data_IF_262603396487
#
_entry.id   IF_262603396487
#
_cell.length_a   1.000
_cell.length_b   1.000
_cell.length_c   1.000
_cell.angle_alpha   90.00
_cell.angle_beta   90.00
_cell.angle_gamma   90.00
#
_symmetry.space_group_name_H-M   'P 1'
#
loop_
_entity.id
_entity.type
_entity.pdbx_description
1 polymer ?
#
# COMPACT_ATOMS: atom_id res chain seq x y z
N UNK A 1 19.16 -11.22 -13.25
CA UNK A 1 18.02 -10.54 -13.38
C UNK A 1 18.22 -8.98 -11.86
N UNK A 2 18.46 -8.18 -11.69
CA UNK A 2 19.17 -7.12 -11.29
C UNK A 2 18.71 -5.79 -10.92
N UNK A 3 17.39 -5.47 -11.24
CA UNK A 3 17.19 -4.25 -11.74
C UNK A 3 15.58 -4.31 -11.92
N UNK A 4 14.88 -4.46 -10.83
CA UNK A 4 13.51 -3.76 -10.73
C UNK A 4 13.53 -2.50 -10.61
N UNK A 5 12.64 -2.07 -11.09
CA UNK A 5 12.84 -0.51 -10.97
C UNK A 5 11.96 0.06 -9.72
N UNK A 6 12.34 0.84 -8.98
CA UNK A 6 12.32 1.43 -7.98
C UNK A 6 10.58 2.06 -8.08
N UNK A 7 9.42 1.47 -7.40
CA UNK A 7 8.54 2.15 -7.57
C UNK A 7 8.35 3.72 -7.57
N UNK A 8 8.42 4.15 -8.54
CA UNK A 8 8.40 6.15 -8.04
C UNK A 8 6.41 5.72 -8.39
N UNK A 9 6.15 6.54 -7.52
CA UNK A 9 4.70 6.78 -6.83
C UNK A 9 4.03 7.37 -8.58
N UNK A 10 2.98 7.00 -9.10
CA UNK A 10 2.30 8.62 -9.98
C UNK A 10 2.66 9.23 -9.79
N UNK A 11 3.11 10.26 -9.64
CA UNK A 11 3.12 11.88 -9.71
C UNK A 11 1.70 12.14 -10.61
N UNK A 12 0.87 12.19 -9.69
CA UNK A 12 -0.62 12.64 -10.06
C UNK A 12 -0.40 14.20 -10.99
N UNK A 13 -0.09 14.39 -12.03
CA UNK A 13 0.07 15.73 -12.93
C UNK A 13 -1.32 16.12 -12.92
N UNK A 14 -1.94 17.16 -11.85
CA UNK A 14 -3.15 17.61 -12.15
C UNK A 14 -2.80 18.92 -12.00
N UNK A 15 -2.39 19.63 -13.61
CA UNK A 15 -2.66 21.01 -13.78
C UNK A 15 -4.16 21.10 -13.92
N UNK A 16 -4.45 21.97 -13.50
CA UNK A 16 -5.88 22.93 -13.67
C UNK A 16 -6.02 23.92 -12.56
N UNK A 17 -6.13 25.63 -12.72
CA UNK A 17 -6.53 26.74 -11.60
C UNK A 17 -8.35 26.49 -11.39
N UNK A 18 -7.93 26.87 -10.19
CA UNK A 18 -8.72 27.34 -9.71
C UNK A 18 -8.41 28.01 -8.22
N UNK A 19 -8.80 29.45 -7.82
CA UNK A 19 -8.49 30.09 -6.56
C UNK A 19 -10.09 30.02 -5.69
N UNK A 20 -9.38 29.30 -4.23
CA UNK A 20 -10.50 30.21 -3.40
C UNK A 20 -9.91 29.14 -2.23
N UNK A 21 -9.86 30.07 -1.16
CA UNK A 21 -9.75 30.12 0.16
C UNK A 21 -8.99 29.34 0.93
N UNK A 22 -7.81 29.86 1.85
CA UNK A 22 -7.72 29.51 3.21
C UNK A 22 -8.05 29.06 4.22
N UNK A 23 -7.45 27.65 4.50
CA UNK A 23 -7.00 27.45 5.92
C UNK A 23 -7.36 25.37 5.61
N UNK A 24 -5.93 25.23 6.43
CA UNK A 24 -5.25 23.50 6.42
C UNK A 24 -4.00 23.30 5.47
N UNK A 25 -3.23 23.82 4.99
CA UNK A 25 -2.48 23.70 4.12
C UNK A 25 -1.49 22.03 5.39
N UNK A 26 -1.38 22.11 6.26
CA UNK A 26 -0.67 21.10 7.43
C UNK A 26 -1.01 19.87 7.05
N UNK A 27 -1.97 19.36 6.83
CA UNK A 27 -2.37 17.93 7.28
C UNK A 27 -2.24 17.31 5.95
N UNK A 28 -2.02 17.64 4.77
CA UNK A 28 -2.17 17.17 3.15
C UNK A 28 -0.86 16.37 3.19
N UNK A 29 0.26 16.91 3.29
CA UNK A 29 1.60 16.66 3.22
C UNK A 29 2.24 15.26 3.77
N UNK A 30 1.22 15.12 4.96
CA UNK A 30 1.40 14.04 5.46
C UNK A 30 0.72 12.17 5.35
N UNK A 31 -0.02 12.54 4.29
CA UNK A 31 -1.29 11.85 3.70
C UNK A 31 -0.44 10.23 2.90
N UNK A 32 0.73 11.31 2.06
CA UNK A 32 1.60 10.66 1.04
C UNK A 32 2.51 9.81 1.17
N UNK A 33 3.13 9.83 2.73
CA UNK A 33 4.51 9.41 3.04
C UNK A 33 3.87 7.95 3.87
N UNK A 34 4.70 6.75 3.92
CA UNK A 34 4.67 5.86 5.00
C UNK A 34 5.13 6.73 5.93
N UNK A 35 4.76 6.35 7.02
CA UNK A 35 5.12 6.73 8.70
C UNK A 35 6.30 5.88 8.85
N UNK A 36 7.18 7.13 9.99
CA UNK A 36 8.52 6.79 9.48
C UNK A 36 8.53 5.13 10.68
N UNK A 37 9.41 4.51 10.33
CA UNK A 37 9.34 3.00 10.64
C UNK A 37 8.99 2.19 9.72
N UNK A 38 7.57 2.15 9.03
CA UNK A 38 6.76 1.88 8.04
C UNK A 38 7.12 1.61 6.14
N UNK A 39 6.85 0.75 6.05
CA UNK A 39 6.87 0.50 4.41
C UNK A 39 5.84 0.10 3.96
N UNK A 40 5.36 1.01 2.95
CA UNK A 40 4.32 1.05 2.15
C UNK A 40 4.13 0.06 1.12
N UNK A 41 3.12 -0.82 0.78
CA UNK A 41 3.37 -2.10 -0.37
C UNK A 41 1.67 -1.28 -1.27
N UNK A 42 2.03 -1.75 -2.21
CA UNK A 42 1.03 -1.53 -3.14
C UNK A 42 0.41 -2.59 -3.65
N UNK A 43 -0.73 -3.11 -3.83
CA UNK A 43 -1.46 -3.78 -4.46
C UNK A 43 -2.71 -4.11 -5.62
N UNK A 44 -2.34 -4.06 -6.68
CA UNK A 44 -3.08 -3.68 -7.81
C UNK A 44 -4.52 -4.24 -7.91
N UNK A 45 -5.10 -4.42 -6.88
CA UNK A 45 -6.51 -5.35 -7.02
C UNK A 45 -6.92 -4.30 -5.35
N UNK A 46 -8.12 -4.24 -6.14
CA UNK A 46 -9.41 -2.87 -4.66
C UNK A 46 -10.54 -3.47 -4.49
N UNK A 47 -11.40 -2.59 -3.97
CA UNK A 47 -12.39 -2.75 -3.54
C UNK A 47 -13.39 -3.26 -4.83
N UNK A 48 -13.27 -3.32 -5.91
CA UNK A 48 -13.89 -3.69 -7.16
C UNK A 48 -13.38 -5.39 -7.28
N UNK A 49 -11.98 -5.82 -6.69
CA UNK A 49 -11.93 -7.43 -6.74
C UNK A 49 -12.24 -7.84 -5.55
N UNK A 50 -12.66 -7.31 -5.00
CA UNK A 50 -13.33 -7.37 -3.57
C UNK A 50 -12.26 -7.77 -2.68
N UNK A 51 -11.34 -7.33 -2.72
CA UNK A 51 -9.95 -7.23 -1.90
C UNK A 51 -9.78 -5.98 -0.96
N UNK A 52 -10.05 -6.23 0.32
CA UNK A 52 -10.34 -5.44 1.35
C UNK A 52 -9.49 -5.62 2.55
N UNK A 53 -9.33 -4.58 3.48
CA UNK A 53 -8.64 -4.41 4.58
C UNK A 53 -8.62 -6.15 5.33
N UNK A 54 -9.31 -6.83 5.09
CA UNK A 54 -9.61 -8.12 5.98
C UNK A 54 -8.75 -9.36 4.85
N UNK A 55 -8.92 -8.79 3.98
CA UNK A 55 -7.94 -9.95 2.84
C UNK A 55 -6.85 -9.45 3.13
N UNK A 56 -6.22 -8.52 3.24
CA UNK A 56 -4.78 -8.12 3.48
C UNK A 56 -4.02 -8.54 4.63
N UNK A 57 -5.27 -8.39 5.52
CA UNK A 57 -4.76 -9.04 7.28
C UNK A 57 -4.85 -10.42 7.21
N UNK A 58 -5.74 -11.03 6.41
CA UNK A 58 -5.80 -12.59 6.18
C UNK A 58 -4.63 -13.00 5.15
N UNK A 59 -4.29 -12.52 4.39
CA UNK A 59 -3.28 -12.67 3.60
C UNK A 59 -2.13 -13.02 4.43
N UNK A 60 -1.64 -12.05 5.32
CA UNK A 60 -0.40 -11.83 6.32
C UNK A 60 -0.36 -12.63 7.20
N UNK A 61 -1.53 -12.81 7.99
CA UNK A 61 -1.90 -13.71 8.83
C UNK A 61 -1.68 -15.11 8.53
N UNK A 62 -1.51 -15.75 6.92
CA UNK A 62 -1.23 -16.94 6.98
C UNK A 62 0.08 -17.18 6.34
N UNK A 63 0.95 -15.99 5.73
CA UNK A 63 1.81 -16.26 4.94
C UNK A 63 2.67 -15.56 6.84
N UNK A 64 2.64 -15.58 7.70
CA UNK A 64 3.47 -14.77 8.57
C UNK A 64 2.75 -15.91 10.31
N UNK A 65 4.07 -16.22 10.53
CA UNK A 65 4.26 -17.10 11.74
C UNK A 65 3.69 -15.67 13.06
N UNK A 66 4.31 -15.02 12.72
CA UNK A 66 4.26 -13.69 14.05
C UNK A 66 3.09 -12.67 13.58
N UNK A 67 2.61 -11.78 14.21
CA UNK A 67 1.53 -11.30 14.17
C UNK A 67 1.94 -9.96 13.53
N UNK A 68 2.18 -9.55 12.41
CA UNK A 68 2.57 -8.31 11.66
C UNK A 68 1.31 -6.92 12.28
N UNK A 69 2.46 -6.01 12.61
CA UNK A 69 1.43 -4.97 12.68
C UNK A 69 1.71 -4.11 11.53
N UNK A 70 -0.20 -4.67 11.11
CA UNK A 70 -0.11 -3.46 10.15
C UNK A 70 -0.79 -1.47 10.15
N UNK A 71 0.18 -0.77 9.81
CA UNK A 71 -0.59 0.83 9.93
C UNK A 71 -1.18 0.72 8.99
N UNK A 72 -1.39 2.33 8.18
CA UNK A 72 -2.16 2.81 7.53
C UNK A 72 -2.86 1.69 6.50
N UNK A 73 -4.05 1.44 6.12
CA UNK A 73 -4.21 1.23 4.96
C UNK A 73 -5.60 1.77 4.24
N UNK A 74 -5.10 2.21 2.58
CA UNK A 74 -5.90 2.92 1.93
C UNK A 74 -6.39 1.84 0.99
N UNK A 75 -8.07 1.63 0.77
CA UNK A 75 -8.35 0.70 -0.04
C UNK A 75 -9.09 1.98 -1.26
N UNK A 76 -8.34 1.75 -2.44
CA UNK A 76 -9.50 2.22 -3.77
C UNK A 76 -10.00 1.30 -4.36
N UNK A 77 -10.47 1.99 -5.32
CA UNK A 77 -11.46 1.12 -6.22
C UNK A 77 -10.68 -0.36 -6.84
N UNK A 78 -9.25 0.08 -7.52
CA UNK A 78 -8.72 -1.14 -8.37
C UNK A 78 -7.31 -1.48 -7.86
N UNK A 79 -7.28 -0.56 -6.62
CA UNK A 79 -5.86 -1.06 -6.00
C UNK A 79 -5.90 -0.46 -4.69
N UNK A 80 -4.97 -1.41 -3.97
CA UNK A 80 -4.95 -0.61 -2.40
C UNK A 80 -3.47 -0.37 -1.84
N UNK A 81 -3.67 0.56 -0.90
CA UNK A 81 -2.06 0.73 -0.30
C UNK A 81 -2.09 0.10 1.23
N UNK A 82 -0.86 -0.60 1.99
CA UNK A 82 -1.11 -0.79 2.91
C UNK A 82 0.62 -0.29 3.85
N UNK A 83 0.63 -0.25 4.98
CA UNK A 83 1.71 -0.23 5.66
C UNK A 83 2.24 -0.82 6.85
N UNK A 84 3.28 -1.51 6.13
CA UNK A 84 3.79 -2.71 7.52
C UNK A 84 5.17 -2.08 8.03
N UNK A 85 5.53 -2.57 9.24
CA UNK A 85 6.74 -2.11 10.05
C UNK A 85 7.84 -2.71 8.81
N UNK A 86 9.00 -1.50 9.01
CA UNK A 86 10.79 -1.94 8.36
C UNK A 86 11.03 -3.38 8.49
N UNK A 87 10.78 -3.47 9.82
CA UNK A 87 11.19 -4.93 9.99
C UNK A 87 10.71 -6.07 9.63
N UNK A 88 9.10 -6.18 9.34
CA UNK A 88 8.31 -6.90 8.88
C UNK A 88 8.58 -7.21 7.14
N UNK A 89 8.80 -5.82 6.44
CA UNK A 89 8.58 -5.83 5.08
C UNK A 89 9.46 -7.17 4.18
N UNK A 90 10.23 -7.67 4.63
CA UNK A 90 10.99 -8.67 3.74
C UNK A 90 10.01 -9.71 3.42
N UNK A 91 9.21 -10.23 4.83
CA UNK A 91 8.60 -11.34 5.23
C UNK A 91 7.44 -11.00 4.48
N UNK A 92 6.76 -9.99 4.73
CA UNK A 92 5.42 -9.49 4.07
C UNK A 92 5.57 -9.53 2.24
N UNK A 93 7.14 -9.39 1.54
CA UNK A 93 6.91 -9.32 0.84
C UNK A 93 7.43 -10.67 -0.28
N UNK A 94 7.48 -11.87 0.63
CA UNK A 94 7.99 -12.68 0.26
C UNK A 94 6.08 -12.89 0.68
N UNK A 95 5.44 -13.37 1.01
CA UNK A 95 3.74 -13.40 1.54
C UNK A 95 3.45 -12.95 0.20
N UNK A 96 3.49 -12.00 -0.34
CA UNK A 96 2.69 -11.34 -1.51
C UNK A 96 3.08 -12.20 -2.54
N UNK A 97 4.20 -12.37 -2.94
CA UNK A 97 4.43 -13.07 -4.21
C UNK A 97 3.80 -14.52 -4.11
N UNK A 98 3.88 -15.07 -3.02
CA UNK A 98 3.63 -16.42 -3.23
C UNK A 98 1.78 -15.98 -3.09
N UNK A 99 1.40 -15.37 -2.58
CA UNK A 99 -0.02 -14.97 -2.85
C UNK A 99 -0.44 -14.35 -4.46
N UNK A 100 0.50 -14.21 -5.26
CA UNK A 100 -0.01 -13.91 -6.97
C UNK A 100 0.02 -14.73 -7.21
N UNK A 101 1.26 -15.90 -7.37
CA UNK A 101 1.45 -16.95 -7.62
C UNK A 101 0.05 -18.05 -7.47
N UNK A 102 -0.70 -18.00 -6.59
CA UNK A 102 -1.65 -18.84 -6.53
C UNK A 102 -3.30 -18.47 -6.92
N UNK A 103 -3.62 -17.37 -7.15
CA UNK A 103 -4.39 -16.46 -7.73
C UNK A 103 -4.76 -16.39 -8.89
N UNK A 104 -3.79 -17.14 -10.39
CA UNK A 104 -3.66 -17.77 -11.66
C UNK A 104 -3.65 -18.41 -12.59
N UNK A 105 -4.50 -19.17 -11.30
CA UNK A 105 -5.37 -20.66 -11.90
C UNK A 105 -6.65 -20.57 -11.72
#
# INVERSE_FOLDING_TARGET
>A
YAHAPEIKEPQSAAESKKKSSRSNAKATHNRERAEEGFVRFFFGAGKHDKFYAKEIIGLLNRYTFEPVEVGRIDLKNNFAFFEVREKDAELVEGALRNAKDRNGR
#
